data_IF_216324254148
#
_entry.id   IF_216324254148
#
_cell.length_a   1.000
_cell.length_b   1.000
_cell.length_c   1.000
_cell.angle_alpha   90.00
_cell.angle_beta   90.00
_cell.angle_gamma   90.00
#
_symmetry.space_group_name_H-M   'P 1'
#
loop_
_entity.id
_entity.type
_entity.pdbx_description
1 polymer ?
#
# COMPACT_ATOMS: atom_id res chain seq x y z
N UNK A 1 3.84 13.83 14.75
CA UNK A 1 3.51 12.86 16.07
C UNK A 1 2.94 11.33 15.72
N UNK A 2 1.71 11.71 14.86
CA UNK A 2 0.47 10.62 14.77
C UNK A 2 1.90 9.19 13.52
N UNK A 3 2.41 9.83 12.94
CA UNK A 3 3.46 8.82 12.11
C UNK A 3 4.22 8.30 12.61
N UNK A 4 4.71 8.34 13.54
CA UNK A 4 5.54 8.48 14.49
C UNK A 4 5.31 7.17 15.26
N UNK A 5 3.91 6.94 15.95
CA UNK A 5 3.69 6.06 17.02
C UNK A 5 3.09 4.55 16.32
N UNK A 6 4.13 3.64 16.97
CA UNK A 6 4.09 2.15 15.72
C UNK A 6 4.86 2.24 15.05
N UNK A 7 5.52 2.93 15.00
CA UNK A 7 6.48 3.04 13.86
C UNK A 7 7.36 1.54 13.71
N UNK A 8 8.05 1.04 14.74
CA UNK A 8 8.79 0.28 14.92
C UNK A 8 7.73 -0.86 15.63
N UNK A 9 6.74 -0.95 15.39
CA UNK A 9 5.75 -2.00 15.03
C UNK A 9 5.91 -3.37 14.45
N UNK A 10 6.26 -4.55 15.58
CA UNK A 10 6.71 -5.77 14.84
C UNK A 10 8.40 -6.08 14.52
N UNK A 11 9.17 -4.72 14.62
CA UNK A 11 10.87 -5.08 14.03
C UNK A 11 10.88 -5.93 15.19
N UNK A 12 12.52 -6.79 14.59
CA UNK A 12 12.99 -6.08 13.50
C UNK A 12 12.16 -7.52 12.12
N UNK A 13 11.16 -7.45 11.99
CA UNK A 13 10.42 -8.57 11.23
C UNK A 13 9.62 -7.58 10.34
N UNK A 14 8.89 -7.71 9.58
CA UNK A 14 7.94 -7.07 8.31
C UNK A 14 6.61 -7.17 8.37
N UNK A 15 5.68 -7.11 9.92
CA UNK A 15 4.38 -7.67 10.48
C UNK A 15 3.41 -6.80 9.56
N UNK A 16 4.24 -5.37 9.35
CA UNK A 16 2.67 -4.30 8.88
C UNK A 16 2.41 -4.42 7.63
N UNK A 17 3.22 -4.62 6.55
CA UNK A 17 2.92 -5.18 5.49
C UNK A 17 3.32 -6.59 4.61
N UNK A 18 3.66 -6.78 3.94
CA UNK A 18 3.65 -8.29 3.27
C UNK A 18 4.85 -7.80 2.20
N UNK A 19 4.57 -6.30 1.58
CA UNK A 19 5.15 -5.82 0.87
C UNK A 19 6.78 -5.02 0.92
N UNK A 20 6.57 -4.76 2.25
CA UNK A 20 8.07 -4.26 3.16
C UNK A 20 9.05 -5.27 2.83
N UNK A 21 8.71 -6.67 3.03
CA UNK A 21 9.36 -8.07 3.02
C UNK A 21 10.15 -8.43 1.39
N UNK A 22 9.69 -7.69 0.30
CA UNK A 22 10.18 -7.31 -0.97
C UNK A 22 10.97 -6.48 -1.45
N UNK A 23 10.59 -5.22 -0.58
CA UNK A 23 10.76 -4.03 -1.25
C UNK A 23 12.32 -3.47 -0.17
N UNK A 24 12.20 -3.55 0.79
CA UNK A 24 13.18 -3.37 2.15
C UNK A 24 14.68 -3.86 1.90
N UNK A 25 14.55 -5.56 1.98
CA UNK A 25 15.20 -6.58 1.55
C UNK A 25 16.33 -6.02 -0.17
N UNK A 26 15.52 -5.75 -1.14
CA UNK A 26 15.84 -5.18 -2.39
C UNK A 26 17.09 -4.01 -2.21
N UNK A 27 16.18 -3.05 -1.27
CA UNK A 27 16.72 -1.88 -1.18
C UNK A 27 18.18 -1.96 -0.23
N UNK A 28 18.28 -3.20 0.57
CA UNK A 28 19.34 -3.41 1.46
C UNK A 28 20.90 -3.61 0.57
N UNK A 29 20.46 -5.09 -0.25
CA UNK A 29 21.06 -5.55 -1.01
C UNK A 29 21.74 -4.49 -2.02
N UNK A 30 20.94 -3.44 -2.69
CA UNK A 30 21.84 -2.25 -3.67
C UNK A 30 23.31 -1.77 -3.09
N UNK A 31 23.64 -1.98 -1.69
CA UNK A 31 24.05 -1.19 -1.13
C UNK A 31 25.21 -1.66 -0.67
N UNK A 32 24.69 -3.43 -0.73
CA UNK A 32 25.63 -4.02 -0.05
C UNK A 32 26.27 -5.18 -0.88
N UNK A 33 26.74 -5.19 -2.28
CA UNK A 33 27.15 -5.46 -3.76
C UNK A 33 26.02 -6.22 -4.63
N UNK A 34 24.60 -5.81 -4.03
CA UNK A 34 23.70 -6.71 -5.06
C UNK A 34 23.47 -5.99 -6.16
N UNK A 35 24.10 -4.85 -6.54
CA UNK A 35 24.16 -4.19 -7.46
C UNK A 35 22.38 -3.69 -7.66
N UNK A 36 22.43 -2.28 -8.74
CA UNK A 36 20.98 -1.78 -8.05
C UNK A 36 20.21 -2.31 -9.37
N UNK A 37 19.79 -3.12 -10.14
CA UNK A 37 18.86 -3.78 -10.77
C UNK A 37 18.27 -4.97 -9.30
N UNK A 38 16.54 -4.89 -9.01
CA UNK A 38 16.19 -5.69 -8.30
C UNK A 38 15.67 -6.45 -8.99
N UNK A 39 15.87 -6.95 -9.90
CA UNK A 39 15.75 -8.39 -10.36
C UNK A 39 13.83 -8.44 -10.41
N UNK A 40 12.94 -7.39 -9.78
CA UNK A 40 11.65 -7.77 -9.30
C UNK A 40 10.91 -6.49 -10.11
N UNK A 41 10.02 -6.74 -10.63
CA UNK A 41 8.79 -5.79 -11.39
C UNK A 41 7.83 -5.33 -10.77
N UNK A 42 7.45 -5.98 -10.22
CA UNK A 42 5.87 -6.10 -9.27
C UNK A 42 5.69 -4.31 -9.19
N UNK A 43 6.62 -3.35 -8.55
CA UNK A 43 6.73 -2.09 -8.45
C UNK A 43 7.75 -1.37 -9.11
N UNK A 44 7.92 -0.04 -9.62
CA UNK A 44 8.97 0.36 -10.38
C UNK A 44 10.06 0.44 -9.13
N UNK A 45 11.34 1.27 -9.44
CA UNK A 45 12.36 0.85 -8.72
C UNK A 45 12.82 2.14 -7.57
N UNK A 46 12.15 3.30 -8.08
CA UNK A 46 12.49 4.23 -7.41
C UNK A 46 12.53 4.18 -5.99
N UNK A 47 11.16 3.81 -5.32
CA UNK A 47 11.15 3.41 -3.91
C UNK A 47 12.49 2.70 -3.55
N UNK A 48 12.90 1.70 -3.82
CA UNK A 48 13.69 1.27 -3.72
C UNK A 48 15.22 1.35 -3.75
N UNK A 49 15.53 2.52 -4.48
CA UNK A 49 16.55 3.71 -4.80
C UNK A 49 16.74 4.52 -3.47
N UNK A 50 15.27 5.24 -2.68
CA UNK A 50 15.18 6.13 -2.06
C UNK A 50 15.85 5.43 -0.82
N UNK A 51 14.80 3.91 -0.48
CA UNK A 51 15.12 3.68 0.75
C UNK A 51 16.99 2.73 1.11
N UNK A 52 17.45 2.70 -0.38
CA UNK A 52 19.14 2.36 -0.11
C UNK A 52 19.24 2.96 0.79
N UNK A 53 19.83 4.14 0.73
CA UNK A 53 21.02 5.19 1.79
C UNK A 53 20.68 4.86 3.13
N UNK A 54 19.35 4.75 3.68
CA UNK A 54 19.33 4.31 4.72
C UNK A 54 19.28 2.98 5.26
N UNK A 55 19.59 2.14 4.30
CA UNK A 55 20.16 1.03 4.50
C UNK A 55 21.71 0.40 5.07
N UNK A 56 22.19 1.30 4.81
CA UNK A 56 23.80 1.55 4.04
C UNK A 56 24.62 1.28 5.36
N UNK A 57 24.03 0.95 6.93
CA UNK A 57 24.84 1.45 8.10
C UNK A 57 24.21 -0.11 8.64
N UNK A 58 23.16 -0.91 7.99
CA UNK A 58 22.87 -1.88 8.82
C UNK A 58 23.18 -3.51 8.11
N UNK A 59 23.54 -4.20 9.07
CA UNK A 59 24.23 -5.35 8.71
C UNK A 59 23.10 -6.27 8.04
N UNK A 60 22.34 -6.08 8.28
CA UNK A 60 20.67 -7.03 7.85
C UNK A 60 19.55 -5.55 7.58
N UNK A 61 18.85 -5.95 6.71
CA UNK A 61 17.34 -5.48 6.02
C UNK A 61 16.71 -4.56 7.47
N UNK A 62 16.87 -3.22 7.88
CA UNK A 62 16.33 -2.77 8.31
C UNK A 62 15.11 -1.84 8.28
N UNK A 63 13.80 -2.70 8.32
CA UNK A 63 12.19 -2.29 8.46
C UNK A 63 12.11 -0.80 8.83
N UNK A 64 12.49 -0.48 10.55
CA UNK A 64 12.48 0.96 10.93
C UNK A 64 13.22 2.04 10.07
N UNK A 65 14.09 1.97 9.52
CA UNK A 65 15.10 2.72 8.76
C UNK A 65 14.43 3.43 7.51
N UNK A 66 14.12 2.23 6.84
CA UNK A 66 12.81 2.29 5.07
C UNK A 66 11.70 2.73 5.90
N UNK A 67 11.03 2.36 6.81
CA UNK A 67 9.78 3.39 7.39
C UNK A 67 10.03 4.91 7.80
N UNK A 68 11.36 4.94 8.37
CA UNK A 68 11.53 6.54 8.88
C UNK A 68 11.77 7.62 7.82
N UNK A 69 12.49 6.73 6.52
CA UNK A 69 12.03 7.45 4.70
C UNK A 69 10.60 8.13 4.67
N UNK A 70 9.63 6.48 4.74
CA UNK A 70 8.51 7.21 4.15
C UNK A 70 7.98 7.94 4.91
N UNK A 71 8.10 8.01 6.51
CA UNK A 71 7.36 9.47 7.04
C UNK A 71 7.80 10.60 6.57
N UNK A 72 9.02 10.54 6.38
CA UNK A 72 9.56 12.38 5.83
C UNK A 72 8.71 12.24 4.43
N UNK A 73 8.80 11.50 3.34
CA UNK A 73 7.49 11.33 2.28
C UNK A 73 6.49 11.65 2.55
N UNK A 74 5.78 11.03 4.01
CA UNK A 74 4.07 11.60 4.13
C UNK A 74 4.33 12.59 4.98
N UNK A 75 5.43 13.40 5.49
CA UNK A 75 5.03 14.79 5.55
C UNK A 75 5.11 15.51 4.29
N UNK A 76 5.96 15.60 3.71
CA UNK A 76 6.19 15.95 2.28
C UNK A 76 4.70 15.79 1.80
N UNK A 77 3.68 14.63 1.59
CA UNK A 77 2.60 15.11 1.49
C UNK A 77 1.53 15.82 1.71
N UNK A 78 1.92 16.24 2.98
CA UNK A 78 0.67 17.24 3.93
C UNK A 78 1.34 18.51 3.29
N UNK A 79 2.93 18.72 3.22
CA UNK A 79 3.07 20.27 2.77
C UNK A 79 3.19 20.42 1.24
N UNK A 80 3.04 19.33 0.39
CA UNK A 80 2.32 19.21 -0.80
C UNK A 80 1.13 19.79 -1.27
N UNK A 81 0.18 19.18 -0.34
CA UNK A 81 -1.20 19.40 -0.39
C UNK A 81 -1.59 20.83 0.18
N UNK A 82 -1.23 21.49 0.91
CA UNK A 82 -1.03 22.92 1.37
C UNK A 82 -0.75 23.57 0.26
N UNK A 83 0.55 23.23 -0.17
CA UNK A 83 1.33 23.96 -1.59
C UNK A 83 0.27 24.25 -2.99
N UNK A 84 -0.14 22.60 -2.95
CA UNK A 84 -1.56 22.16 -4.09
C UNK A 84 -3.26 23.69 -3.76
N UNK A 85 -3.60 22.91 -2.52
CA UNK A 85 -4.48 23.80 -2.17
C UNK A 85 -4.59 25.49 -2.20
N UNK A 86 -3.77 25.76 -1.94
CA UNK A 86 -2.92 27.60 -1.91
C UNK A 86 -2.63 28.12 -3.20
N UNK A 87 -2.57 27.23 -4.02
CA UNK A 87 -2.23 27.72 -5.33
C UNK A 87 -3.60 27.53 -5.84
N UNK A 88 -4.47 25.97 -5.81
CA UNK A 88 -5.83 26.19 -6.53
C UNK A 88 -6.39 27.14 -6.05
N UNK A 89 -7.10 27.11 -4.85
CA UNK A 89 -8.06 28.54 -4.35
C UNK A 89 -7.88 28.76 -3.16
N UNK A 90 -6.63 29.36 -2.60
CA UNK A 90 -5.89 29.93 -1.65
C UNK A 90 -5.83 29.80 -0.30
N UNK A 91 -5.75 30.23 0.33
CA UNK A 91 -4.56 29.72 2.23
C UNK A 91 -5.74 28.66 3.04
N UNK A 92 -6.81 29.06 2.48
CA UNK A 92 -7.98 28.38 3.72
C UNK A 92 -8.06 26.72 2.38
N UNK A 93 -8.14 26.86 1.01
CA UNK A 93 -8.09 25.41 0.81
C UNK A 93 -6.83 24.75 1.12
N UNK A 94 -5.75 25.29 1.53
CA UNK A 94 -4.31 24.71 1.45
C UNK A 94 -4.36 24.55 2.88
N UNK A 95 -4.83 25.01 4.12
CA UNK A 95 -5.21 24.63 5.27
C UNK A 95 -6.13 23.35 5.07
N UNK A 96 -6.93 23.12 4.22
CA UNK A 96 -8.55 22.27 4.44
C UNK A 96 -7.16 20.78 4.14
N UNK A 97 -6.75 21.09 2.77
CA UNK A 97 -5.93 20.04 2.25
C UNK A 97 -4.85 19.03 3.31
N UNK A 98 -3.70 20.06 3.96
CA UNK A 98 -2.85 19.93 4.46
C UNK A 98 -3.64 19.07 5.67
N UNK A 99 -4.06 19.39 6.35
CA UNK A 99 -5.24 19.14 7.81
C UNK A 99 -5.59 17.46 7.18
N UNK A 100 -6.45 17.73 6.37
CA UNK A 100 -6.92 16.17 5.65
C UNK A 100 -5.93 15.52 5.64
N UNK A 101 -4.95 15.33 5.01
CA UNK A 101 -3.73 14.84 4.56
C UNK A 101 -3.20 13.76 6.22
N UNK A 102 -2.64 15.58 6.78
CA UNK A 102 -2.37 14.82 8.45
C UNK A 102 -2.65 14.10 9.60
N UNK A 103 -4.39 13.90 9.38
CA UNK A 103 -4.73 13.30 10.22
C UNK A 103 -5.86 12.20 9.15
N UNK A 104 -5.58 11.94 7.74
CA UNK A 104 -6.06 11.14 6.81
C UNK A 104 -5.95 9.67 7.44
N UNK A 105 -6.91 8.95 8.08
CA UNK A 105 -6.65 7.62 8.81
C UNK A 105 -5.70 6.55 8.08
N UNK A 106 -6.02 6.01 6.55
CA UNK A 106 -4.95 5.09 6.17
C UNK A 106 -4.11 5.99 5.61
N UNK A 107 -3.62 7.29 5.28
CA UNK A 107 -2.56 8.17 4.88
C UNK A 107 -1.50 7.79 5.93
N UNK A 108 -2.51 8.20 7.46
CA UNK A 108 -1.42 8.15 8.56
C UNK A 108 -1.04 6.52 8.75
N UNK A 109 -1.71 5.97 8.82
CA UNK A 109 -1.62 4.32 8.96
C UNK A 109 -0.42 3.41 8.24
N UNK A 110 -0.29 4.33 6.48
CA UNK A 110 0.58 3.42 5.67
C UNK A 110 1.65 4.19 5.31
N UNK A 111 1.73 5.41 5.89
CA UNK A 111 2.66 6.18 6.16
C UNK A 111 4.44 5.56 7.08
N UNK A 112 3.71 4.64 8.21
CA UNK A 112 4.89 3.74 8.85
C UNK A 112 4.96 2.88 8.38
N UNK A 113 5.09 2.73 6.81
CA UNK A 113 5.30 1.34 6.33
C UNK A 113 6.21 1.74 5.04
N UNK A 114 6.92 0.68 4.52
CA UNK A 114 7.92 0.75 3.46
C UNK A 114 7.16 0.92 2.37
N UNK A 115 6.34 1.36 1.66
CA UNK A 115 5.59 0.70 0.67
C UNK A 115 5.32 2.25 0.19
N UNK A 116 4.55 1.62 -1.59
CA UNK A 116 4.66 2.65 -2.46
C UNK A 116 3.17 3.92 -2.34
N UNK A 117 2.55 3.42 -1.51
CA UNK A 117 1.50 4.19 -1.86
C UNK A 117 1.65 5.80 -1.31
N UNK A 118 1.67 6.02 -0.05
CA UNK A 118 2.54 7.21 0.45
C UNK A 118 3.31 8.04 -0.55
N UNK A 119 4.53 7.19 -0.85
CA UNK A 119 5.55 8.16 -1.87
C UNK A 119 4.54 8.22 -3.51
N UNK A 120 4.11 7.25 -3.93
CA UNK A 120 2.58 7.69 -4.96
C UNK A 120 2.15 9.06 -4.54
N UNK A 121 1.31 8.97 -3.44
CA UNK A 121 0.49 10.42 -3.35
C UNK A 121 1.06 11.27 -3.44
N UNK A 122 2.56 11.82 -2.74
CA UNK A 122 3.29 12.90 -2.55
C UNK A 122 3.54 12.88 -4.01
N UNK A 123 4.19 12.23 -5.23
CA UNK A 123 4.50 12.53 -6.67
C UNK A 123 3.43 12.93 -6.87
N UNK A 124 1.90 12.23 -7.09
CA UNK A 124 0.75 13.14 -7.41
C UNK A 124 0.65 14.21 -6.77
N UNK A 125 0.42 14.91 -5.83
CA UNK A 125 0.32 15.96 -5.11
C UNK A 125 1.11 16.83 -5.37
N UNK A 126 2.38 16.51 -5.83
CA UNK A 126 3.17 17.57 -6.45
C UNK A 126 3.42 17.63 -8.07
N UNK A 127 3.10 16.72 -8.64
CA UNK A 127 2.67 17.03 -9.74
C UNK A 127 1.15 17.54 -10.25
N UNK A 128 0.17 17.77 -9.55
CA UNK A 128 -1.13 18.98 -9.49
C UNK A 128 -0.58 19.96 -9.40
N UNK A 129 0.03 20.07 -8.00
CA UNK A 129 0.52 21.54 -7.57
C UNK A 129 1.72 22.08 -8.93
N UNK A 130 2.43 21.75 -9.52
CA UNK A 130 2.78 22.22 -10.64
C UNK A 130 1.88 22.61 -11.63
N UNK A 131 0.86 21.26 -12.10
CA UNK A 131 -0.18 21.56 -13.58
C UNK A 131 -0.65 22.76 -12.91
N UNK A 132 -1.71 23.09 -11.47
CA UNK A 132 -2.16 24.07 -10.91
C UNK A 132 -1.63 25.44 -11.06
N UNK A 133 -0.15 25.29 -11.14
CA UNK A 133 1.16 26.36 -11.16
C UNK A 133 1.67 27.06 -12.40
N UNK A 134 0.72 26.25 -13.91
CA UNK A 134 1.34 26.51 -15.08
C UNK A 134 2.75 26.01 -15.18
N UNK A 135 3.45 25.17 -14.99
CA UNK A 135 4.63 24.61 -15.02
C UNK A 135 4.63 23.34 -15.40
N UNK A 136 4.15 23.61 -16.41
CA UNK A 136 3.80 21.81 -17.11
C UNK A 136 4.70 20.93 -17.60
N UNK A 137 5.91 21.09 -17.27
CA UNK A 137 7.25 20.28 -18.16
C UNK A 137 7.97 20.28 -16.36
N UNK A 138 7.66 20.94 -15.22
CA UNK A 138 7.68 19.88 -13.97
C UNK A 138 7.07 19.30 -13.83
N UNK A 139 5.88 19.51 -14.29
CA UNK A 139 4.94 18.51 -13.67
C UNK A 139 4.99 17.13 -14.81
N UNK A 140 5.30 17.62 -15.53
CA UNK A 140 5.92 16.32 -16.64
C UNK A 140 7.08 15.48 -15.75
N UNK A 141 8.29 15.78 -15.35
CA UNK A 141 9.38 15.18 -14.76
C UNK A 141 8.80 14.57 -13.56
N UNK A 142 7.65 14.71 -12.80
CA UNK A 142 7.48 14.59 -11.53
C UNK A 142 6.50 13.47 -11.62
N UNK A 143 5.16 13.71 -12.71
CA UNK A 143 4.78 12.29 -13.12
C UNK A 143 5.55 11.15 -13.58
N UNK A 144 6.70 11.14 -14.34
CA UNK A 144 7.66 10.21 -14.32
C UNK A 144 7.90 9.19 -13.27
N UNK A 145 8.32 10.61 -12.38
CA UNK A 145 9.19 10.04 -11.04
C UNK A 145 8.10 9.29 -10.48
N UNK A 146 6.48 9.85 -10.27
CA UNK A 146 5.35 9.02 -9.53
C UNK A 146 5.30 7.85 -10.04
N UNK A 147 5.47 7.71 -11.15
CA UNK A 147 5.38 6.28 -11.90
C UNK A 147 6.24 5.99 -11.59
N UNK A 148 7.76 6.02 -11.47
CA UNK A 148 9.01 5.40 -11.38
C UNK A 148 8.30 4.94 -9.51
N UNK A 149 7.95 5.69 -9.14
CA UNK A 149 7.32 4.86 -7.31
C UNK A 149 5.88 3.63 -7.62
N UNK A 150 5.28 3.71 -8.46
CA UNK A 150 4.25 3.17 -8.49
C UNK A 150 3.33 3.55 -9.95
N UNK A 151 3.49 2.27 -10.95
CA UNK A 151 2.48 2.48 -12.01
C UNK A 151 1.02 3.41 -12.64
N UNK A 152 0.61 3.25 -11.43
CA UNK A 152 -0.75 4.25 -11.20
C UNK A 152 -0.66 5.65 -11.56
N UNK A 153 0.60 5.68 -11.08
CA UNK A 153 1.53 7.62 -11.33
C UNK A 153 1.11 8.05 -12.76
N UNK A 154 1.04 6.95 -13.56
CA UNK A 154 0.64 7.24 -15.10
C UNK A 154 -0.13 7.85 -15.24
N UNK A 155 -1.53 7.69 -14.65
CA UNK A 155 -2.66 8.54 -14.95
C UNK A 155 -2.46 10.33 -14.29
N UNK A 156 -1.49 10.48 -14.16
CA UNK A 156 -1.13 11.99 -14.21
C UNK A 156 -1.15 12.63 -15.99
N UNK A 157 -1.07 11.26 -16.65
CA UNK A 157 -0.88 11.78 -18.51
C UNK A 157 -2.19 12.89 -18.54
N UNK A 158 -3.46 12.30 -18.40
CA UNK A 158 -3.83 12.66 -18.70
C UNK A 158 -4.50 14.18 -18.10
N UNK A 159 -4.66 14.72 -17.06
CA UNK A 159 -4.23 16.20 -16.67
C UNK A 159 -3.26 17.09 -17.60
N UNK A 160 -2.14 16.37 -16.88
CA UNK A 160 -1.08 17.08 -18.22
C UNK A 160 -1.30 17.47 -19.68
N UNK A 161 -1.47 16.26 -20.32
CA UNK A 161 -2.51 16.77 -22.08
C UNK A 161 -3.62 17.69 -21.48
N UNK A 162 -4.38 17.91 -20.52
CA UNK A 162 -5.57 18.77 -20.41
C UNK A 162 -4.60 19.63 -20.17
N UNK A 163 -3.97 20.28 -19.25
CA UNK A 163 -3.12 21.09 -19.05
C UNK A 163 -2.23 22.03 -20.20
N UNK A 164 -1.77 21.25 -20.87
CA UNK A 164 -0.86 21.45 -22.09
C UNK A 164 -1.27 21.60 -23.40
N UNK A 165 -2.58 21.21 -23.77
CA UNK A 165 -2.66 20.85 -25.21
C UNK A 165 -2.64 22.15 -26.36
N UNK A 166 -3.00 23.15 -25.63
CA UNK A 166 -2.84 24.51 -26.11
C UNK A 166 -1.54 25.15 -26.03
N UNK A 167 -0.54 24.23 -25.59
CA UNK A 167 0.77 24.43 -25.89
C UNK A 167 1.68 23.45 -26.66
N UNK A 168 1.72 23.07 -27.32
CA UNK A 168 2.22 21.61 -28.04
C UNK A 168 3.11 21.67 -27.53
N UNK A 169 4.15 22.55 -28.17
CA UNK A 169 5.48 22.38 -27.59
C UNK A 169 6.06 22.26 -26.02
N UNK A 170 5.42 22.71 -25.34
CA UNK A 170 6.24 22.90 -24.16
C UNK A 170 5.47 20.64 -23.48
N UNK A 171 3.73 20.68 -23.94
CA UNK A 171 3.37 19.23 -23.74
C UNK A 171 4.07 18.46 -24.19
N UNK A 172 4.82 18.45 -25.32
CA UNK A 172 5.65 17.55 -26.19
C UNK A 172 7.22 17.41 -25.16
N UNK A 173 7.62 18.95 -25.03
CA UNK A 173 8.99 18.41 -23.93
C UNK A 173 8.43 17.86 -22.39
N UNK A 174 7.11 18.41 -21.21
CA UNK A 174 6.61 17.55 -20.51
C UNK A 174 6.17 15.96 -20.54
N UNK A 175 5.94 15.72 -21.96
CA UNK A 175 5.35 14.09 -21.95
C UNK A 175 7.61 13.54 -21.83
N UNK A 176 7.94 14.02 -23.06
CA UNK A 176 9.46 14.11 -22.31
C UNK A 176 10.05 14.13 -21.37
N UNK A 177 10.00 14.81 -20.72
CA UNK A 177 10.86 14.79 -19.03
C UNK A 177 10.07 13.90 -18.40
N UNK A 178 8.84 13.13 -18.58
CA UNK A 178 7.80 12.30 -18.15
C UNK A 178 8.94 11.13 -18.08
N UNK A 179 8.61 10.99 -19.69
CA UNK A 179 9.88 9.79 -20.09
C UNK A 179 10.90 9.41 -19.77
N UNK A 180 11.81 10.93 -19.91
CA UNK A 180 13.04 10.10 -19.27
C UNK A 180 12.97 10.63 -17.68
N UNK A 181 12.49 11.08 -16.40
CA UNK A 181 12.51 11.10 -15.32
C UNK A 181 12.36 9.18 -14.90
N UNK A 182 11.06 8.47 -16.01
CA UNK A 182 10.62 7.66 -15.50
C UNK A 182 11.84 6.23 -15.98
N UNK A 183 12.49 6.30 -17.38
CA UNK A 183 13.61 5.55 -17.62
C UNK A 183 14.59 5.71 -16.77
N UNK A 184 15.54 7.03 -16.27
CA UNK A 184 16.08 7.32 -15.49
C UNK A 184 16.29 6.90 -14.27
N UNK A 185 14.79 6.85 -13.42
CA UNK A 185 14.61 5.73 -11.85
C UNK A 185 14.10 4.69 -12.17
N UNK A 186 13.87 3.98 -13.43
CA UNK A 186 13.56 2.59 -13.45
C UNK A 186 14.28 2.24 -14.93
N UNK A 187 15.44 2.55 -14.62
CA UNK A 187 16.31 1.86 -15.70
C UNK A 187 16.41 0.76 -16.47
N UNK A 188 16.11 -0.61 -15.04
CA UNK A 188 16.02 -2.20 -15.30
C UNK A 188 14.99 -2.17 -15.62
N UNK A 189 13.98 -1.42 -15.88
CA UNK A 189 12.13 -1.74 -16.64
C UNK A 189 13.02 -1.87 -17.98
N UNK A 190 13.60 -0.82 -18.43
CA UNK A 190 13.20 -1.02 -20.17
C UNK A 190 14.83 -1.41 -20.28
N UNK A 191 16.46 -2.10 -19.54
CA UNK A 191 16.60 -2.88 -19.64
C UNK A 191 16.13 -4.24 -19.87
N UNK A 192 15.30 -4.66 -19.12
CA UNK A 192 14.71 -6.23 -18.91
C UNK A 192 13.02 -5.91 -19.56
N UNK A 193 12.81 -4.81 -20.42
CA UNK A 193 11.63 -4.90 -21.13
C UNK A 193 10.44 -6.00 -20.89
N UNK A 194 10.35 -7.13 -21.33
CA UNK A 194 9.85 -8.36 -21.41
C UNK A 194 9.44 -9.08 -20.21
N UNK A 195 10.20 -8.85 -19.45
CA UNK A 195 10.24 -9.34 -17.69
C UNK A 195 9.10 -8.00 -17.30
N UNK A 196 9.68 -6.90 -17.11
CA UNK A 196 9.05 -6.01 -16.32
C UNK A 196 7.68 -5.72 -16.95
N UNK A 197 7.60 -5.64 -18.32
CA UNK A 197 6.19 -5.95 -18.76
C UNK A 197 5.28 -7.07 -18.28
N UNK A 198 5.87 -8.29 -18.69
CA UNK A 198 5.19 -9.35 -17.76
C UNK A 198 5.07 -9.28 -16.29
N UNK A 199 5.70 -8.77 -15.37
CA UNK A 199 5.90 -8.70 -13.81
C UNK A 199 4.26 -7.59 -13.94
N UNK A 200 4.14 -6.58 -14.62
CA UNK A 200 3.23 -5.20 -14.57
C UNK A 200 1.81 -5.83 -14.60
N UNK A 201 1.89 -6.53 -16.10
CA UNK A 201 0.68 -7.19 -16.07
C UNK A 201 0.21 -8.35 -15.40
N UNK A 202 0.99 -9.24 -14.44
CA UNK A 202 0.86 -9.92 -13.97
C UNK A 202 -0.03 -9.46 -12.57
N UNK A 203 0.55 -8.41 -11.85
CA UNK A 203 0.02 -7.64 -10.95
C UNK A 203 -1.17 -6.95 -11.52
N UNK A 204 -1.39 -6.59 -12.97
CA UNK A 204 -2.46 -5.78 -12.90
C UNK A 204 -3.59 -6.68 -13.37
N UNK A 205 -3.78 -7.82 -13.64
CA UNK A 205 -4.38 -8.89 -13.26
C UNK A 205 -5.02 -9.65 -12.65
N UNK A 206 -3.65 -9.82 -11.34
CA UNK A 206 -4.31 -10.22 -10.00
C UNK A 206 -5.06 -9.47 -9.52
N UNK A 207 -4.81 -7.87 -9.08
CA UNK A 207 -5.72 -6.70 -8.47
C UNK A 207 -6.98 -6.74 -9.31
N UNK A 208 -7.08 -7.11 -10.73
CA UNK A 208 -8.43 -7.33 -11.25
C UNK A 208 -8.67 -8.86 -10.90
N UNK A 209 -8.48 -9.85 -10.91
CA UNK A 209 -8.95 -10.51 -10.49
C UNK A 209 -9.53 -10.88 -9.13
N UNK A 210 -8.66 -10.09 -8.36
CA UNK A 210 -9.27 -10.38 -6.84
C UNK A 210 -7.95 -10.25 -5.98
N UNK A 211 -8.56 -10.27 -4.51
CA UNK A 211 -7.73 -10.53 -4.08
C UNK A 211 -8.65 -11.50 -2.47
N UNK A 212 -8.18 -12.56 -1.58
CA UNK A 212 -8.13 -13.20 -0.68
C UNK A 212 -9.10 -11.95 0.55
N UNK A 213 -9.95 -12.25 0.77
CA UNK A 213 -10.95 -11.30 1.81
C UNK A 213 -11.50 -10.27 0.94
N UNK A 214 -11.41 -10.24 -0.17
CA UNK A 214 -12.84 -9.46 -0.93
C UNK A 214 -13.71 -9.83 -2.18
N UNK A 215 -13.94 -11.18 -1.65
CA UNK A 215 -14.81 -12.39 -2.55
C UNK A 215 -16.10 -11.88 -2.14
N UNK A 216 -16.85 -10.81 -1.01
CA UNK A 216 -17.82 -10.29 -0.40
C UNK A 216 -18.23 -8.83 -1.33
N UNK A 217 -17.07 -8.45 -1.65
CA UNK A 217 -17.43 -6.47 -2.07
C UNK A 217 -17.59 -6.74 -3.74
N UNK A 218 -18.81 -6.98 -3.85
CA UNK A 218 -18.73 -7.48 -5.54
C UNK A 218 -19.21 -5.82 -6.54
N UNK A 219 -19.38 -4.42 -5.44
CA UNK A 219 -19.57 -3.55 -6.16
C UNK A 219 -17.80 -2.59 -5.79
N UNK A 220 -17.23 -2.27 -7.01
CA UNK A 220 -16.27 -1.31 -6.72
C UNK A 220 -16.00 0.19 -6.66
N UNK A 221 -17.04 0.21 -7.40
CA UNK A 221 -17.33 1.89 -6.54
C UNK A 221 -17.60 2.42 -5.39
N UNK A 222 -18.79 0.72 -5.33
CA UNK A 222 -19.30 1.30 -3.38
C UNK A 222 -18.05 1.01 -2.63
N UNK A 223 -17.35 -0.47 -2.89
CA UNK A 223 -16.20 -0.17 -1.71
C UNK A 223 -15.35 0.39 -2.16
N UNK A 224 -15.06 1.18 -2.85
CA UNK A 224 -13.83 2.31 -3.21
C UNK A 224 -14.33 3.69 -2.05
N UNK A 225 -15.87 4.03 -2.64
CA UNK A 225 -16.29 5.13 -1.79
C UNK A 225 -16.17 4.44 -0.25
N UNK A 226 -16.74 3.50 0.33
CA UNK A 226 -16.40 3.35 1.55
C UNK A 226 -15.19 3.34 1.96
N UNK A 227 -13.52 2.94 1.26
CA UNK A 227 -12.34 3.08 1.52
C UNK A 227 -12.22 4.52 1.74
N UNK A 228 -12.28 5.66 1.27
CA UNK A 228 -12.64 7.25 1.47
C UNK A 228 -13.21 7.43 2.63
N UNK A 229 -14.49 6.62 2.65
CA UNK A 229 -15.10 7.57 4.29
C UNK A 229 -14.08 6.97 5.48
N UNK A 230 -13.59 5.72 5.20
CA UNK A 230 -12.91 4.73 6.27
C UNK A 230 -11.31 6.13 6.38
N UNK A 231 -11.34 6.68 5.57
CA UNK A 231 -10.08 7.63 5.87
C UNK A 231 -10.62 8.55 6.01
N UNK A 232 -11.42 9.76 5.45
CA UNK A 232 -12.19 11.31 5.57
C UNK A 232 -13.05 11.13 6.49
N UNK A 233 -13.91 10.10 6.59
CA UNK A 233 -15.02 10.44 7.48
C UNK A 233 -15.79 11.10 6.87
N UNK A 234 -16.56 12.27 7.43
CA UNK A 234 -17.91 12.64 7.20
C UNK A 234 -17.36 14.32 6.18
N UNK A 235 -15.78 14.57 6.62
CA UNK A 235 -15.22 15.31 5.58
C UNK A 235 -15.14 15.01 3.97
N UNK A 236 -15.33 13.64 3.28
CA UNK A 236 -15.58 13.37 2.09
C UNK A 236 -16.98 14.47 1.59
N UNK A 237 -17.78 14.52 2.12
CA UNK A 237 -18.71 14.75 2.01
C UNK A 237 -18.68 16.16 0.87
N UNK A 238 -18.07 16.90 1.80
CA UNK A 238 -17.36 18.18 1.72
C UNK A 238 -16.83 18.36 0.37
N UNK A 239 -16.03 17.52 0.27
CA UNK A 239 -14.90 16.70 -1.10
C UNK A 239 -15.72 16.55 -2.10
N UNK A 240 -16.54 15.75 -2.04
CA UNK A 240 -17.86 15.21 -3.23
C UNK A 240 -18.46 16.54 -4.05
N UNK A 241 -18.95 17.35 -2.88
CA UNK A 241 -19.30 18.25 -3.00
C UNK A 241 -18.73 19.40 -4.44
N UNK A 242 -17.70 19.49 -3.76
CA UNK A 242 -16.55 20.14 -4.42
C UNK A 242 -16.13 19.60 -5.60
N UNK A 243 -15.90 18.64 -5.72
CA UNK A 243 -15.58 17.56 -7.13
C UNK A 243 -16.84 17.84 -8.11
N UNK A 244 -18.32 18.09 -7.24
CA UNK A 244 -19.68 18.03 -8.65
C UNK A 244 -19.27 19.77 -8.58
N UNK A 245 -19.05 20.35 -8.07
CA UNK A 245 -18.61 22.24 -8.31
C UNK A 245 -18.13 22.11 -9.20
N UNK A 246 -16.61 21.85 -9.19
CA UNK A 246 -15.64 21.51 -10.18
C UNK A 246 -16.07 20.96 -11.43
N UNK A 247 -17.07 19.91 -11.67
CA UNK A 247 -17.34 19.20 -13.30
C UNK A 247 -18.65 19.99 -13.63
N UNK A 248 -19.20 21.32 -12.55
CA UNK A 248 -20.21 21.70 -13.66
C UNK A 248 -19.55 23.18 -13.74
N UNK A 249 -18.62 23.94 -13.24
CA UNK A 249 -17.83 25.07 -13.45
C UNK A 249 -17.01 25.23 -14.52
N UNK A 250 -16.13 24.55 -14.29
CA UNK A 250 -14.84 23.66 -15.21
C UNK A 250 -13.78 24.97 -15.65
N UNK A 251 -13.91 25.53 -14.46
CA UNK A 251 -12.99 26.43 -14.59
C UNK A 251 -10.79 25.68 -14.72
N UNK A 252 -9.91 26.11 -15.18
CA UNK A 252 -8.78 25.43 -15.38
C UNK A 252 -8.16 24.78 -14.70
N UNK A 253 -8.26 25.18 -12.73
CA UNK A 253 -7.68 24.29 -12.08
C UNK A 253 -8.83 23.26 -11.65
N UNK A 254 -10.52 23.95 -11.99
CA UNK A 254 -11.26 22.94 -12.01
C UNK A 254 -10.82 21.43 -12.65
N UNK A 255 -10.61 21.11 -13.99
CA UNK A 255 -10.75 20.45 -14.95
C UNK A 255 -9.64 19.50 -14.96
N UNK A 256 -8.48 20.15 -14.13
CA UNK A 256 -7.29 19.37 -13.95
C UNK A 256 -7.38 18.68 -13.08
N UNK A 257 -7.59 18.87 -11.51
CA UNK A 257 -7.92 17.97 -10.20
C UNK A 257 -9.16 17.11 -10.31
N UNK A 258 -10.00 17.76 -11.26
CA UNK A 258 -11.17 16.35 -11.42
C UNK A 258 -11.02 15.47 -12.49
N UNK A 259 -10.65 15.86 -13.43
CA UNK A 259 -9.80 15.25 -14.55
C UNK A 259 -8.67 14.15 -13.91
N UNK A 260 -7.84 14.47 -13.05
CA UNK A 260 -7.07 12.97 -11.98
C UNK A 260 -8.07 12.48 -11.20
N UNK A 261 -8.76 13.04 -10.25
CA UNK A 261 -9.91 12.09 -9.66
C UNK A 261 -10.97 11.77 -10.39
N UNK A 262 -11.34 11.61 -11.51
CA UNK A 262 -12.29 10.90 -12.32
C UNK A 262 -11.21 9.65 -13.07
N UNK A 263 -10.37 9.75 -13.85
CA UNK A 263 -9.68 9.24 -14.14
C UNK A 263 -9.29 8.00 -13.41
N UNK A 264 -8.65 8.47 -11.88
CA UNK A 264 -8.23 7.76 -11.35
C UNK A 264 -8.86 6.70 -10.51
N UNK A 265 -10.04 7.43 -10.38
CA UNK A 265 -11.31 6.54 -9.42
C UNK A 265 -12.08 5.54 -10.70
N UNK A 266 -11.87 6.04 -11.89
CA UNK A 266 -12.37 4.93 -13.21
C UNK A 266 -11.71 3.93 -13.12
N UNK A 267 -10.29 3.50 -12.57
CA UNK A 267 -9.36 2.99 -12.70
C UNK A 267 -9.50 1.58 -11.95
N UNK A 268 -9.70 2.28 -10.57
CA UNK A 268 -9.68 1.43 -9.46
C UNK A 268 -11.20 0.86 -9.52
N UNK A 269 -12.32 1.29 -10.22
CA UNK A 269 -13.91 1.04 -10.10
C UNK A 269 -13.63 -0.54 -11.44
N UNK A 270 -12.59 -1.02 -11.53
CA UNK A 270 -11.74 -2.03 -12.55
C UNK A 270 -11.59 -3.06 -12.15
N UNK A 271 -11.21 -2.69 -10.93
CA UNK A 271 -10.62 -4.03 -9.75
C UNK A 271 -10.96 -4.64 -8.83
N UNK A 272 -10.98 -5.83 -8.62
CA UNK A 272 -11.97 -6.68 -7.83
C UNK A 272 -10.60 -6.50 -6.27
N UNK A 273 -9.88 -6.08 -6.22
CA UNK A 273 -8.79 -6.34 -5.15
C UNK A 273 -9.01 -4.74 -4.60
N UNK A 274 -10.10 -5.11 -3.48
CA UNK A 274 -9.90 -3.24 -2.84
C UNK A 274 -9.61 -2.78 -1.76
N UNK A 275 -8.36 -3.04 -2.53
CA UNK A 275 -7.39 -2.10 -0.84
C UNK A 275 -7.30 -0.87 -0.78
N UNK A 276 -7.59 -0.53 0.98
CA UNK A 276 -7.60 0.89 1.43
C UNK A 276 -6.78 1.80 1.03
N UNK A 277 -5.37 1.42 0.94
CA UNK A 277 -4.11 2.37 0.32
C UNK A 277 -4.43 2.42 -0.94
N UNK A 278 -5.04 1.90 -1.56
CA UNK A 278 -5.17 2.58 -3.33
C UNK A 278 -6.28 4.16 -3.64
N UNK A 279 -7.06 4.19 -2.15
CA UNK A 279 -7.77 5.38 -2.69
C UNK A 279 -6.55 7.03 -2.25
N UNK A 280 -5.46 6.20 -1.55
CA UNK A 280 -4.68 7.53 -1.22
C UNK A 280 -4.07 8.93 -1.96
N UNK A 281 -3.96 8.46 -3.52
CA UNK A 281 -3.44 9.58 -3.99
C UNK A 281 -4.55 10.12 -4.60
N UNK A 282 -6.04 10.09 -4.54
CA UNK A 282 -7.17 11.02 -5.01
C UNK A 282 -7.58 12.09 -3.23
N UNK A 283 -6.99 11.53 -2.27
CA UNK A 283 -7.49 12.19 -0.88
C UNK A 283 -6.58 13.83 -1.40
N UNK A 284 -5.61 14.45 -1.32
CA UNK A 284 -5.59 15.12 -1.31
C UNK A 284 -5.95 16.58 -2.47
N UNK A 285 -5.96 15.73 -3.34
CA UNK A 285 -7.18 16.68 -4.61
C UNK A 285 -8.43 16.93 -4.47
N UNK A 286 -9.03 16.01 -3.83
CA UNK A 286 -10.24 15.72 -3.53
C UNK A 286 -10.40 16.68 -2.22
N UNK A 287 -9.33 16.86 -1.14
CA UNK A 287 -9.36 17.44 -0.26
C UNK A 287 -9.22 19.04 -0.61
N UNK A 288 -8.37 19.32 -1.33
CA UNK A 288 -8.39 20.49 -2.26
C UNK A 288 -9.59 21.17 -3.03
N UNK A 289 -10.16 20.06 -3.35
CA UNK A 289 -11.34 20.61 -4.49
C UNK A 289 -12.43 20.61 -3.30
N UNK A 290 -12.50 20.34 -1.36
CA UNK A 290 -13.55 20.42 -0.82
C UNK A 290 -13.16 21.72 0.13
N UNK A 291 -11.76 22.47 -0.03
CA UNK A 291 -11.42 23.53 0.41
C UNK A 291 -11.89 24.49 -0.41
N UNK A 292 -11.92 24.43 -1.77
CA UNK A 292 -13.11 25.17 -2.35
C UNK A 292 -14.07 26.19 -1.75
N UNK A 293 -14.59 25.25 -1.28
CA UNK A 293 -15.73 26.29 -0.50
C UNK A 293 -15.39 26.79 0.50
N UNK A 294 -14.46 28.12 0.65
CA UNK A 294 -14.38 28.63 1.48
C UNK A 294 -15.26 28.79 3.00
N UNK A 295 -16.59 28.97 2.58
CA UNK A 295 -17.66 29.25 3.55
C UNK A 295 -17.78 28.20 4.31
N UNK A 296 -17.45 26.58 3.95
CA UNK A 296 -17.17 25.24 4.42
C UNK A 296 -16.21 25.06 4.87
N UNK A 297 -15.42 25.87 5.17
CA UNK A 297 -13.64 25.87 5.46
C UNK A 297 -13.74 25.40 6.76
N UNK A 298 -14.23 26.18 7.95
CA UNK A 298 -14.53 25.69 9.51
C UNK A 298 -15.41 24.37 9.59
N UNK A 299 -16.13 23.82 8.72
CA UNK A 299 -17.35 23.19 8.72
C UNK A 299 -16.56 21.84 8.61
N UNK A 300 -15.67 21.76 7.66
CA UNK A 300 -14.55 20.71 6.85
C UNK A 300 -13.87 20.36 8.03
N UNK A 301 -12.89 21.37 8.34
CA UNK A 301 -11.71 20.89 9.59
C UNK A 301 -12.58 20.31 11.10
N UNK A 302 -13.57 21.13 11.33
CA UNK A 302 -14.09 20.22 12.53
C UNK A 302 -14.84 18.82 12.02
N UNK A 303 -14.82 18.42 10.73
CA UNK A 303 -15.55 17.38 10.51
C UNK A 303 -14.64 16.42 10.39
N UNK A 304 -12.70 16.83 10.01
CA UNK A 304 -12.06 16.12 10.24
C UNK A 304 -11.05 15.69 11.90
N UNK A 305 -11.89 16.15 12.78
CA UNK A 305 -11.79 15.77 14.27
C UNK A 305 -12.50 13.85 13.99
N UNK A 306 -13.11 13.43 13.31
CA UNK A 306 -13.53 12.37 13.31
C UNK A 306 -12.46 11.46 12.73
N UNK A 307 -11.55 11.44 11.53
CA UNK A 307 -10.70 10.61 11.40
C UNK A 307 -9.54 10.62 12.39
N UNK A 308 -9.28 12.11 12.94
CA UNK A 308 -8.20 12.01 13.89
C UNK A 308 -8.90 10.98 15.20
N UNK A 309 -10.11 11.08 15.37
CA UNK A 309 -9.76 10.47 16.37
C UNK A 309 -9.96 9.15 16.23
N UNK A 310 -10.44 8.43 15.00
CA UNK A 310 -9.65 7.25 14.47
C UNK A 310 -8.55 6.54 14.24
N UNK A 311 -7.86 7.23 13.94
CA UNK A 311 -6.17 7.63 13.62
C UNK A 311 -5.60 7.39 15.17
N UNK A 312 -6.06 7.95 15.98
CA UNK A 312 -5.58 8.27 17.54
C UNK A 312 -5.75 6.57 18.35
N UNK A 313 -6.77 5.91 17.85
CA UNK A 313 -7.40 4.90 18.31
C UNK A 313 -6.75 3.79 17.96
N UNK A 314 -6.35 4.02 16.33
CA UNK A 314 -5.39 2.72 15.50
C UNK A 314 -4.11 2.87 16.11
N UNK A 315 -3.54 4.29 16.42
CA UNK A 315 -2.14 4.54 17.27
C UNK A 315 -2.24 3.60 18.41
N UNK A 316 -2.79 3.83 19.45
CA UNK A 316 -2.98 2.83 20.34
C UNK A 316 -2.70 1.31 20.63
N UNK A 317 -3.53 0.86 19.06
CA UNK A 317 -3.31 -0.39 18.72
C UNK A 317 -1.66 -0.60 18.46
N UNK A 318 -1.42 -0.12 17.74
CA UNK A 318 0.16 0.00 17.01
C UNK A 318 1.24 -0.13 18.08
N UNK A 319 0.93 0.40 19.40
CA UNK A 319 2.02 0.03 20.62
C UNK A 319 1.81 -1.02 21.52
N UNK A 320 0.74 -2.03 20.92
CA UNK A 320 0.85 -3.50 21.52
C UNK A 320 1.66 -4.59 21.01
N UNK A 321 2.39 -6.00 21.90
CA UNK A 321 2.80 -6.97 21.00
C UNK A 321 2.46 -7.58 19.83
N UNK A 322 2.91 -7.93 18.77
CA UNK A 322 1.95 -8.72 17.65
C UNK A 322 2.15 -9.72 18.10
N UNK A 323 1.00 -10.90 18.01
CA UNK A 323 1.22 -12.18 18.34
C UNK A 323 1.78 -13.15 17.33
N UNK A 324 2.14 -12.43 16.18
CA UNK A 324 3.44 -13.24 15.41
C UNK A 324 4.30 -13.37 15.86
N UNK A 325 5.05 -12.50 16.72
CA UNK A 325 6.24 -12.11 17.37
C UNK A 325 6.07 -12.72 18.12
N UNK A 326 5.50 -13.07 18.72
CA UNK A 326 4.92 -13.85 20.43
C UNK A 326 5.11 -15.63 20.10
N UNK A 327 4.14 -15.91 18.66
CA UNK A 327 4.59 -17.12 18.20
C UNK A 327 5.92 -17.24 18.22
N UNK A 328 6.78 -16.22 17.31
CA UNK A 328 8.16 -16.64 16.81
C UNK A 328 8.93 -16.95 18.15
N UNK A 329 9.12 -16.26 18.87
CA UNK A 329 9.97 -16.59 20.00
C UNK A 329 9.48 -18.16 20.69
N UNK A 330 8.26 -18.10 21.05
CA UNK A 330 8.09 -19.39 21.47
C UNK A 330 8.48 -20.53 20.75
N UNK A 331 8.06 -20.74 19.09
CA UNK A 331 9.10 -21.56 17.95
C UNK A 331 10.33 -21.77 18.31
N UNK A 332 10.46 -20.40 18.22
CA UNK A 332 12.64 -20.30 18.72
C UNK A 332 12.69 -21.18 19.69
N UNK A 333 12.10 -21.16 20.65
CA UNK A 333 12.64 -21.80 22.23
C UNK A 333 12.34 -23.10 22.06
N UNK A 334 10.61 -23.61 22.06
CA UNK A 334 10.39 -24.82 22.24
C UNK A 334 10.63 -25.81 20.72
N UNK A 335 10.91 -25.63 19.61
CA UNK A 335 11.12 -26.66 18.60
C UNK A 335 12.60 -26.86 18.67
N UNK A 336 12.47 -28.40 18.56
CA UNK A 336 14.26 -28.39 17.74
C UNK A 336 14.79 -28.06 16.31
N UNK A 337 16.00 -27.78 16.46
CA UNK A 337 16.84 -26.73 15.97
C UNK A 337 17.32 -27.55 14.54
N UNK A 338 16.52 -27.08 13.16
CA UNK A 338 17.11 -27.77 11.84
C UNK A 338 14.98 -28.77 11.92
N UNK A 339 14.49 -28.56 12.41
CA UNK A 339 12.85 -28.83 12.69
C UNK A 339 12.44 -28.61 11.09
N UNK A 340 12.22 -28.81 10.17
CA UNK A 340 10.88 -28.94 9.31
C UNK A 340 9.23 -28.34 9.95
N UNK A 341 9.14 -27.23 8.97
CA UNK A 341 7.71 -26.86 9.25
C UNK A 341 7.16 -25.90 7.90
N UNK A 342 6.10 -26.15 8.01
CA UNK A 342 4.77 -25.04 6.69
C UNK A 342 4.11 -23.92 7.46
N UNK A 343 4.83 -23.24 6.75
CA UNK A 343 3.85 -21.99 7.44
C UNK A 343 3.35 -21.27 6.60
N UNK A 344 2.12 -19.92 7.15
CA UNK A 344 1.27 -19.27 6.34
C UNK A 344 2.20 -18.16 5.54
N UNK A 345 1.70 -17.64 4.87
CA UNK A 345 2.46 -16.42 4.43
C UNK A 345 2.71 -14.96 5.29
N UNK A 346 1.92 -14.96 6.31
CA UNK A 346 1.33 -13.78 6.70
C UNK A 346 2.50 -13.75 8.32
N UNK A 347 3.38 -14.73 8.02
CA UNK A 347 4.61 -15.26 9.44
C UNK A 347 5.93 -14.90 9.38
N UNK A 348 6.68 -14.50 10.57
CA UNK A 348 7.92 -14.08 10.13
C UNK A 348 8.85 -15.44 9.64
N UNK A 349 10.48 -15.34 9.27
CA UNK A 349 11.03 -15.84 8.85
C UNK A 349 11.53 -16.63 10.19
N UNK A 350 11.72 -17.84 10.30
CA UNK A 350 12.47 -18.61 11.57
C UNK A 350 14.03 -18.85 11.61
N UNK A 351 14.46 -18.88 12.19
CA UNK A 351 16.26 -18.68 11.78
C UNK A 351 16.61 -20.05 12.30
N UNK A 352 16.88 -21.05 11.77
CA UNK A 352 17.61 -22.18 12.11
C UNK A 352 16.49 -23.54 11.86
N UNK A 353 15.43 -23.40 11.11
CA UNK A 353 14.34 -23.86 10.95
C UNK A 353 14.03 -24.01 9.45
N UNK A 354 13.80 -25.37 8.83
CA UNK A 354 13.88 -25.15 7.45
C UNK A 354 12.05 -25.05 7.12
N UNK A 355 11.76 -24.36 6.53
CA UNK A 355 10.71 -23.20 6.05
C UNK A 355 9.90 -23.82 4.69
N UNK A 356 8.64 -24.64 4.64
CA UNK A 356 8.04 -24.39 3.47
C UNK A 356 7.10 -23.50 3.45
N UNK A 357 6.88 -22.76 2.39
CA UNK A 357 6.05 -21.43 2.99
C UNK A 357 4.59 -22.15 1.79
N UNK A 358 3.65 -21.76 2.68
CA UNK A 358 2.42 -22.03 1.84
C UNK A 358 2.10 -20.98 1.19
N UNK A 359 1.25 -21.05 0.26
CA UNK A 359 1.08 -19.47 -0.81
C UNK A 359 -0.07 -19.63 -0.14
N UNK A 360 0.28 -17.55 -0.48
CA UNK A 360 -1.41 -17.54 -0.26
C UNK A 360 -2.59 -17.83 -1.61
N UNK A 361 -3.85 -18.06 -0.71
CA UNK A 361 -4.68 -18.27 -1.74
C UNK A 361 -5.18 -17.49 -3.08
N UNK A 362 -5.38 -17.06 -4.02
CA UNK A 362 -5.94 -16.06 -4.74
C UNK A 362 -7.03 -16.52 -5.37
N UNK A 363 -8.16 -15.48 -5.75
CA UNK A 363 -8.96 -15.75 -6.86
C UNK A 363 -8.56 -15.96 -8.17
N UNK A 364 -9.32 -16.87 -8.75
CA UNK A 364 -9.20 -16.93 -10.07
C UNK A 364 -7.69 -18.29 -10.47
N UNK A 365 -7.23 -18.68 -9.63
CA UNK A 365 -6.15 -19.77 -9.14
C UNK A 365 -6.99 -21.17 -9.41
N UNK A 366 -6.39 -21.96 -10.51
CA UNK A 366 -7.26 -23.09 -10.52
C UNK A 366 -6.79 -24.35 -9.97
N UNK A 367 -6.03 -24.19 -9.10
CA UNK A 367 -5.10 -25.44 -8.50
C UNK A 367 -4.79 -24.89 -6.73
N UNK A 368 -5.58 -25.06 -5.61
CA UNK A 368 -4.67 -25.04 -4.82
C UNK A 368 -3.24 -25.23 -4.61
N UNK A 369 -2.57 -24.69 -3.44
CA UNK A 369 -1.21 -24.89 -3.17
C UNK A 369 -1.04 -26.48 -2.56
N UNK A 370 -0.35 -27.54 -3.65
CA UNK A 370 -0.18 -28.90 -3.40
C UNK A 370 0.08 -29.03 -1.58
N UNK A 371 0.77 -28.10 -1.43
CA UNK A 371 2.01 -27.51 0.15
C UNK A 371 0.75 -28.16 0.95
N UNK A 372 -0.59 -27.51 1.01
CA UNK A 372 -1.89 -27.01 1.59
C UNK A 372 -2.40 -28.93 1.87
N UNK A 373 -1.51 -29.80 2.03
CA UNK A 373 -2.05 -31.15 2.19
C UNK A 373 -1.41 -32.02 3.22
N UNK A 374 -1.82 -32.74 4.49
CA UNK A 374 -1.38 -32.94 5.44
C UNK A 374 -0.26 -34.25 5.47
N UNK A 375 -0.98 -35.45 4.58
CA UNK A 375 -0.67 -36.24 3.86
C UNK A 375 0.78 -36.47 2.99
N UNK A 376 0.36 -35.21 2.35
CA UNK A 376 1.88 -34.82 1.43
C UNK A 376 2.59 -33.87 2.25
N UNK A 377 2.62 -33.53 3.29
CA UNK A 377 3.58 -32.70 4.15
C UNK A 377 4.16 -33.61 5.02
N UNK A 378 3.47 -34.50 5.39
CA UNK A 378 3.85 -35.24 6.06
C UNK A 378 4.93 -36.97 5.64
N UNK A 379 4.97 -36.93 4.29
CA UNK A 379 5.64 -37.79 3.30
C UNK A 379 6.71 -36.95 3.14
N UNK A 380 7.02 -35.84 3.00
CA UNK A 380 7.89 -34.83 2.84
C UNK A 380 9.16 -34.54 4.24
N UNK A 381 8.39 -35.01 5.22
CA UNK A 381 9.09 -35.06 6.47
C UNK A 381 8.83 -33.95 7.56
N UNK A 382 7.52 -33.15 7.01
CA UNK A 382 7.33 -32.27 7.84
C UNK A 382 6.87 -32.07 9.01
N UNK A 383 7.60 -31.43 10.10
CA UNK A 383 6.93 -31.77 11.28
C UNK A 383 5.99 -31.31 11.63
N UNK A 384 5.98 -30.03 11.52
CA UNK A 384 4.76 -29.15 12.25
C UNK A 384 4.48 -27.78 11.13
N UNK A 385 2.98 -27.82 11.18
CA UNK A 385 2.29 -26.38 10.15
C UNK A 385 1.89 -25.20 11.56
N UNK A 386 2.02 -23.92 11.08
CA UNK A 386 2.40 -22.85 11.83
C UNK A 386 1.38 -22.00 11.21
N UNK A 387 -0.01 -22.18 11.31
CA UNK A 387 -1.04 -21.24 10.57
C UNK A 387 -1.81 -19.65 11.20
N UNK A 388 -2.57 -18.65 10.51
CA UNK A 388 -2.70 -17.85 11.50
C UNK A 388 -3.74 -17.31 10.57
N UNK A 389 -5.13 -16.45 11.63
CA UNK A 389 -6.20 -16.25 11.30
C UNK A 389 -6.15 -15.44 10.09
N UNK A 390 -5.01 -14.40 9.80
CA UNK A 390 -4.79 -13.27 9.11
C UNK A 390 -4.86 -14.23 7.30
N UNK A 391 -4.80 -15.42 7.55
CA UNK A 391 -5.35 -16.41 6.08
C UNK A 391 -6.63 -17.91 6.93
N UNK A 392 -6.38 -18.23 7.37
CA UNK A 392 -7.54 -18.93 7.41
C UNK A 392 -8.82 -19.12 7.72
N UNK A 393 -8.92 -17.62 8.33
CA UNK A 393 -10.15 -16.96 8.95
C UNK A 393 -10.86 -16.35 7.37
N UNK A 394 -10.16 -15.82 6.44
CA UNK A 394 -10.26 -15.06 5.30
C UNK A 394 -11.05 -16.22 4.63
N UNK A 395 -9.84 -17.46 4.32
CA UNK A 395 -10.22 -18.56 3.72
C UNK A 395 -11.90 -19.30 4.22
N UNK A 396 -11.90 -19.47 5.65
CA UNK A 396 -13.12 -19.69 6.00
C UNK A 396 -14.67 -18.74 5.72
N UNK A 397 -14.09 -17.69 5.91
CA UNK A 397 -15.53 -16.89 5.13
C UNK A 397 -15.87 -16.72 3.55
N UNK A 398 -14.74 -17.24 3.22
CA UNK A 398 -15.29 -17.83 1.38
C UNK A 398 -14.88 -18.77 1.20
N UNK A 399 -15.70 -19.96 1.64
CA UNK A 399 -15.52 -21.45 1.79
C UNK A 399 -15.70 -21.83 0.12
N UNK A 400 -16.78 -21.20 -0.61
CA UNK A 400 -16.94 -21.55 -1.82
C UNK A 400 -15.96 -21.06 -3.29
N UNK A 401 -14.76 -20.72 -2.34
CA UNK A 401 -13.57 -19.99 -3.74
C UNK A 401 -12.75 -20.77 -2.95
N UNK A 402 -12.40 -21.58 -1.86
CA UNK A 402 -11.12 -22.07 -1.17
C UNK A 402 -11.72 -23.28 -0.67
N UNK A 403 -12.29 -24.35 -1.57
CA UNK A 403 -12.68 -25.40 -0.59
C UNK A 403 -11.56 -26.67 -0.32
N UNK A 404 -10.40 -26.77 -0.95
CA UNK A 404 -9.51 -27.28 -0.67
C UNK A 404 -8.64 -26.41 0.81
N UNK A 405 -8.18 -25.35 0.67
CA UNK A 405 -7.74 -24.72 1.99
C UNK A 405 -8.35 -24.94 3.13
N UNK A 406 -9.87 -24.62 2.78
CA UNK A 406 -11.05 -25.05 4.38
C UNK A 406 -10.54 -26.27 4.13
N UNK A 407 -10.32 -27.04 3.58
CA UNK A 407 -10.60 -28.70 4.37
C UNK A 407 -8.91 -29.04 4.72
N UNK A 408 -7.94 -28.10 3.94
CA UNK A 408 -6.21 -28.75 5.11
C UNK A 408 -6.45 -27.97 6.07
N UNK A 409 -7.21 -26.87 6.86
CA UNK A 409 -7.75 -26.08 8.02
C UNK A 409 -8.12 -27.08 9.08
N UNK A 410 -9.61 -27.53 7.88
CA UNK A 410 -10.14 -28.68 8.87
C UNK A 410 -9.44 -29.52 9.60
N UNK A 411 -8.76 -30.30 8.90
CA UNK A 411 -7.76 -31.23 8.83
C UNK A 411 -6.60 -31.20 9.57
N UNK A 412 -6.01 -30.04 9.95
CA UNK A 412 -5.26 -29.85 10.61
C UNK A 412 -5.75 -29.80 12.25
N UNK A 413 -6.91 -29.21 12.09
CA UNK A 413 -7.79 -29.41 13.70
C UNK A 413 -8.38 -30.82 14.63
N UNK A 414 -8.20 -31.55 13.04
CA UNK A 414 -9.32 -32.53 14.03
C UNK A 414 -8.09 -33.38 14.09
N UNK A 415 -7.30 -34.01 12.62
CA UNK A 415 -6.39 -34.85 12.39
C UNK A 415 -4.57 -34.75 13.20
N UNK A 416 -4.50 -33.98 14.00
CA UNK A 416 -3.41 -33.04 14.42
C UNK A 416 -3.78 -32.80 15.90
N UNK A 417 -2.26 -32.63 16.80
CA UNK A 417 -1.97 -32.53 18.02
C UNK A 417 -1.63 -30.66 17.93
N UNK A 418 -2.63 -29.83 18.48
CA UNK A 418 -2.32 -28.24 18.82
C UNK A 418 -1.53 -28.48 19.94
N UNK A 419 -0.29 -27.76 19.34
CA UNK A 419 0.71 -27.83 20.89
C UNK A 419 0.68 -26.17 21.22
N UNK A 420 0.77 -25.70 20.45
CA UNK A 420 0.45 -23.64 20.71
C UNK A 420 -0.50 -23.22 20.35
N UNK A 421 -0.93 -22.22 20.72
CA UNK A 421 -2.05 -21.31 20.45
C UNK A 421 -1.99 -20.05 21.37
N UNK A 422 -1.76 -18.72 20.32
CA UNK A 422 -1.49 -16.92 20.65
C UNK A 422 -3.36 -16.94 20.38
N UNK A 423 -3.88 -15.85 20.88
CA UNK A 423 -5.12 -14.91 20.07
C UNK A 423 -4.83 -13.81 20.46
N UNK A 424 -5.38 -12.44 19.69
CA UNK A 424 -4.75 -11.33 20.14
C UNK A 424 -5.72 -10.63 21.97
N UNK A 425 -5.64 -11.32 22.36
CA UNK A 425 -6.14 -10.99 23.93
C UNK A 425 -5.08 -9.90 24.40
N UNK A 426 -5.31 -8.85 24.46
CA UNK A 426 -4.41 -7.66 24.86
C UNK A 426 -3.13 -7.57 23.94
N UNK A 427 -2.88 -8.12 22.86
CA UNK A 427 -2.14 -7.97 21.71
C UNK A 427 -2.33 -7.74 20.65
N UNK A 428 -1.65 -7.46 19.65
CA UNK A 428 -2.21 -6.91 18.18
C UNK A 428 -1.86 -8.53 17.36
N UNK A 429 -2.35 -8.59 15.80
CA UNK A 429 -2.17 -9.64 15.14
C UNK A 429 -3.56 -10.29 14.70
N UNK A 430 -3.21 -11.25 14.38
CA UNK A 430 -4.26 -12.54 14.41
C UNK A 430 -3.65 -13.44 14.99
N UNK A 431 -4.44 -14.11 15.52
CA UNK A 431 -4.43 -15.66 15.99
C UNK A 431 -3.28 -16.04 15.34
N UNK A 432 -2.52 -17.12 16.30
CA UNK A 432 -1.63 -17.66 15.33
C UNK A 432 -1.93 -19.59 16.29
N UNK A 433 -1.75 -20.47 15.58
CA UNK A 433 -1.59 -22.00 16.14
C UNK A 433 -0.28 -22.97 15.85
N UNK A 434 0.61 -23.15 16.21
CA UNK A 434 1.28 -24.31 16.07
C UNK A 434 1.11 -25.35 15.88
N UNK A 435 0.36 -26.83 15.25
CA UNK A 435 0.32 -28.10 14.91
C UNK A 435 1.54 -29.06 14.79
N UNK A 436 1.42 -30.46 15.65
CA UNK A 436 2.38 -30.94 15.16
C UNK A 436 1.51 -32.49 14.14
N UNK A 437 2.16 -32.56 12.78
CA UNK A 437 1.79 -33.70 12.31
C UNK A 437 2.13 -34.78 11.87
#
# INVERSE_FOLDING_TARGET
>A
MLRLVGVAYGTPFALLSPDEQSIVPRAWKMVHGGGLDPHWFDYPSLLMYLLAPSQAWHEHPSYLAARLVVVLLALGSVAAAWWLGNRSYGGAAGLVAATAVAVETTHVYYSRMAVTDVPLTLGVTVALAFLVSGRIELAGLVAGLATSVKYPGVFLLLPLVIAGYRTPRRLVVALAAAAAAFCATSPFFVLHLSSALGDALRVQRMAREGWLGFEHDHIAPIAFSARLWEGLGPALLVCVLGLVIALVRRGRTDVILASFVVVYFLDLCTLGAHFDRYVLPLVPALAVLGGRLRSLAPVMLLLLAVPLTWTIRDDRMLTKTDTRAVAHAWIQSHLPKGSTLAADPSLPNFGGLDIVRLTLPLPGEDEADPNRNLTRLRNYGIRYAVVTGAVADRVRAAPKYYPAEVAFYHDLETLTDRIYYVQPDGLKGPWVAVYRL
#
